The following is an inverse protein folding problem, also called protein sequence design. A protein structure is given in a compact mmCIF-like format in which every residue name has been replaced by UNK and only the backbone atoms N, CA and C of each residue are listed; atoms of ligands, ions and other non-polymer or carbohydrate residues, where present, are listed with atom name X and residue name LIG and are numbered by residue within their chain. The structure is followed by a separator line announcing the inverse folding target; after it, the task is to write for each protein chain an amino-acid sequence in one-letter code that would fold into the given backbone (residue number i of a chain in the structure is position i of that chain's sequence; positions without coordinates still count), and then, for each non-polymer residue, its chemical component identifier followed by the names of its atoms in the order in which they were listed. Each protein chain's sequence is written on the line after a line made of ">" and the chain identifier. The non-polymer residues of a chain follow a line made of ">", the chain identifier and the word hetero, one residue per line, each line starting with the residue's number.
data_IF_259715038810
#
_entry.id   IF_259715038810
#
_cell.length_a   1.000
_cell.length_b   1.000
_cell.length_c   1.000
_cell.angle_alpha   90.00
_cell.angle_beta   90.00
_cell.angle_gamma   90.00
#
_symmetry.space_group_name_H-M   'P 1'
#
loop_
_entity.id
_entity.type
_entity.pdbx_description
1 polymer ?
#
# COMPACT_ATOMS: atom_id res chain seq x y z
N UNK A 1 -11.85 -16.51 18.10
CA UNK A 1 -11.99 -15.48 17.72
C UNK A 1 -11.24 -15.00 16.58
N UNK A 2 -9.83 -14.97 17.07
CA UNK A 2 -8.80 -14.71 16.08
C UNK A 2 -8.72 -15.99 15.11
N UNK A 3 -8.80 -17.17 15.52
CA UNK A 3 -9.06 -17.99 14.71
C UNK A 3 -10.56 -18.36 13.79
N UNK A 4 -11.28 -17.64 14.09
CA UNK A 4 -12.84 -17.70 13.40
C UNK A 4 -12.77 -16.54 12.25
N UNK A 5 -12.71 -15.67 12.98
CA UNK A 5 -12.74 -14.00 12.19
C UNK A 5 -11.19 -13.66 11.49
N UNK A 6 -9.98 -14.33 11.57
CA UNK A 6 -8.33 -13.95 11.23
C UNK A 6 -8.59 -13.72 9.61
N UNK A 7 -8.75 -15.03 9.13
CA UNK A 7 -9.36 -15.25 7.82
C UNK A 7 -9.61 -13.91 7.18
N UNK A 8 -10.44 -13.62 7.70
CA UNK A 8 -11.66 -12.54 6.86
C UNK A 8 -10.79 -11.24 7.14
N UNK A 9 -10.11 -10.68 8.34
CA UNK A 9 -9.29 -9.88 9.08
C UNK A 9 -8.35 -9.66 7.74
N UNK A 10 -7.35 -11.01 7.29
CA UNK A 10 -6.50 -10.96 6.62
C UNK A 10 -6.76 -10.80 4.81
N UNK A 11 -8.03 -11.55 4.84
CA UNK A 11 -8.76 -11.20 3.11
C UNK A 11 -9.11 -9.58 3.04
N UNK A 12 -9.61 -8.84 3.75
CA UNK A 12 -10.26 -7.65 4.43
C UNK A 12 -8.81 -6.90 3.78
N UNK A 13 -8.10 -6.98 4.44
CA UNK A 13 -6.62 -5.97 4.58
C UNK A 13 -6.13 -6.14 3.33
N UNK A 14 -5.41 -7.41 2.93
CA UNK A 14 -5.36 -7.96 1.55
C UNK A 14 -6.09 -6.55 0.49
N UNK A 15 -7.29 -7.16 0.32
CA UNK A 15 -8.08 -6.75 -0.81
C UNK A 15 -8.20 -4.32 -0.63
N UNK A 16 -8.39 -4.51 0.48
CA UNK A 16 -7.40 -3.06 1.03
C UNK A 16 -6.48 -2.63 0.20
N UNK A 17 -5.18 -3.40 0.49
CA UNK A 17 -4.27 -3.00 0.17
C UNK A 17 -3.96 -3.12 -1.49
N UNK A 18 -4.16 -4.44 -2.19
CA UNK A 18 -4.44 -4.62 -3.01
C UNK A 18 -4.85 -3.45 -4.41
N UNK A 19 -6.23 -2.95 -3.79
CA UNK A 19 -7.07 -2.31 -4.21
C UNK A 19 -6.05 -0.66 -4.38
N UNK A 20 -5.89 -0.21 -2.96
CA UNK A 20 -5.14 0.88 -2.92
C UNK A 20 -4.20 0.99 -3.65
N UNK A 21 -3.20 0.00 -4.33
CA UNK A 21 -2.27 0.08 -5.13
C UNK A 21 -2.51 -0.05 -6.70
N UNK A 22 -3.51 -0.63 -7.07
CA UNK A 22 -3.88 -0.93 -7.92
C UNK A 22 -4.34 0.57 -8.66
N UNK A 23 -5.73 0.92 -7.80
CA UNK A 23 -6.50 2.31 -7.99
C UNK A 23 -5.50 3.43 -8.13
N UNK A 24 -4.28 3.60 -7.10
CA UNK A 24 -3.29 4.73 -7.13
C UNK A 24 -2.78 4.34 -8.38
N UNK A 25 -2.22 3.53 -8.97
CA UNK A 25 -1.80 3.56 -10.47
C UNK A 25 -2.86 3.37 -11.58
N UNK A 26 -3.91 3.11 -11.42
CA UNK A 26 -4.79 2.86 -12.54
C UNK A 26 -5.27 4.11 -12.66
N UNK A 27 -5.62 5.02 -12.00
CA UNK A 27 -6.32 6.61 -11.64
C UNK A 27 -5.16 7.63 -11.97
N UNK A 28 -4.02 7.38 -11.47
CA UNK A 28 -2.90 8.32 -11.88
C UNK A 28 -2.15 7.89 -13.82
N UNK A 29 -2.57 6.94 -13.90
CA UNK A 29 -2.38 6.78 -15.92
C UNK A 29 -3.77 7.11 -16.35
N UNK A 30 -4.76 6.84 -15.95
CA UNK A 30 -5.98 7.84 -16.37
C UNK A 30 -5.95 9.27 -16.51
N UNK A 31 -5.54 9.79 -15.29
CA UNK A 31 -4.87 10.97 -15.39
C UNK A 31 -3.97 11.72 -16.64
N UNK A 32 -2.94 10.71 -17.02
CA UNK A 32 -2.33 11.05 -17.94
C UNK A 32 -0.61 11.46 -17.07
N UNK A 33 -0.79 11.09 -16.10
CA UNK A 33 0.53 11.01 -15.65
C UNK A 33 1.38 9.72 -15.86
N UNK A 34 2.82 10.82 -16.26
CA UNK A 34 4.31 9.63 -16.18
C UNK A 34 4.08 8.02 -15.67
N UNK A 35 4.60 7.42 -15.99
CA UNK A 35 4.70 6.18 -15.46
C UNK A 35 5.59 6.52 -13.88
N UNK A 36 6.70 6.86 -13.84
CA UNK A 36 7.32 7.29 -12.55
C UNK A 36 6.35 8.12 -11.61
N UNK A 37 5.76 8.84 -11.50
CA UNK A 37 4.94 9.70 -10.98
C UNK A 37 3.91 9.04 -10.06
N UNK A 38 3.07 7.83 -11.37
CA UNK A 38 1.93 7.12 -10.99
C UNK A 38 2.81 5.70 -10.39
N UNK A 39 3.15 5.52 -10.48
CA UNK A 39 4.24 4.53 -9.20
C UNK A 39 4.48 4.88 -7.94
N UNK A 40 4.96 5.69 -8.30
CA UNK A 40 4.91 6.57 -6.37
C UNK A 40 3.33 7.06 -5.71
N UNK A 41 2.19 7.22 -6.81
CA UNK A 41 1.19 7.34 -6.25
C UNK A 41 0.42 6.48 -5.61
N UNK A 42 0.59 4.96 -6.98
CA UNK A 42 0.27 3.68 -6.63
C UNK A 42 0.95 3.70 -5.46
N UNK A 43 2.17 4.01 -4.75
CA UNK A 43 2.72 3.40 -3.40
C UNK A 43 2.40 4.42 -2.17
N UNK A 44 2.24 5.43 -2.84
CA UNK A 44 1.52 6.32 -1.59
C UNK A 44 0.41 5.99 -1.05
N UNK A 45 -0.55 5.47 -1.71
CA UNK A 45 -2.14 5.21 -1.42
C UNK A 45 -1.66 3.76 -1.44
N UNK A 46 -1.41 2.98 -1.45
CA UNK A 46 -1.12 1.59 -1.00
C UNK A 46 -0.71 1.73 0.15
N UNK A 47 0.54 2.31 0.57
CA UNK A 47 1.60 2.11 1.92
C UNK A 47 0.72 3.48 2.94
N UNK A 48 -0.48 2.93 3.56
CA UNK A 48 -1.03 3.70 4.79
C UNK A 48 -0.44 3.46 5.99
N UNK A 49 -0.41 4.51 6.90
CA UNK A 49 0.45 4.89 8.29
C UNK A 49 -0.65 3.65 8.96
N UNK A 50 -0.48 2.38 9.01
CA UNK A 50 -0.88 1.67 10.21
C UNK A 50 -0.41 1.41 11.60
N UNK A 51 0.79 1.88 12.03
CA UNK A 51 0.92 2.65 13.51
C UNK A 51 0.16 3.48 13.54
N UNK A 52 -0.54 4.77 13.25
CA UNK A 52 -1.91 5.89 13.42
C UNK A 52 -2.66 4.76 14.18
N UNK A 53 -3.12 4.23 13.25
CA UNK A 53 -3.98 2.96 13.53
C UNK A 53 -4.26 2.24 14.42
N UNK A 54 -3.22 1.83 14.78
CA UNK A 54 -2.84 1.10 15.98
C UNK A 54 -3.11 2.22 17.37
N UNK A 55 -2.36 3.46 17.39
CA UNK A 55 -2.76 4.51 18.32
C UNK A 55 -3.62 4.41 18.46
N UNK A 56 -4.97 4.92 17.97
CA UNK A 56 -6.17 5.27 17.34
C UNK A 56 -6.96 4.13 18.06
N UNK A 57 -6.74 3.29 17.62
CA UNK A 57 -7.48 1.90 18.23
C UNK A 57 -7.24 1.62 19.58
N UNK A 58 -5.98 1.76 20.27
CA UNK A 58 -5.59 1.47 21.84
C UNK A 58 -6.43 2.91 22.45
N UNK A 59 -6.25 4.00 22.18
CA UNK A 59 -6.73 5.35 22.78
C UNK A 59 -7.64 5.09 22.39
N UNK A 60 -8.74 4.79 21.59
CA UNK A 60 -10.30 5.34 21.51
C UNK A 60 -11.45 3.52 21.54
N UNK A 61 -10.94 2.45 21.53
CA UNK A 61 -12.23 1.46 21.63
C UNK A 61 -11.43 0.90 23.08
N UNK A 62 -12.34 0.27 23.99
CA UNK A 62 -12.20 -0.16 24.71
C UNK A 62 -11.36 -1.74 24.69
N UNK A 63 -11.63 -2.24 23.77
CA UNK A 63 -11.45 -3.31 23.40
C UNK A 63 -10.30 -3.89 22.45
N UNK A 64 -9.16 -4.27 23.14
CA UNK A 64 -7.95 -4.54 22.53
C UNK A 64 -8.04 -5.40 21.05
N UNK A 65 -8.72 -6.25 20.64
CA UNK A 65 -8.67 -6.71 19.39
C UNK A 65 -8.98 -5.83 18.22
N UNK A 66 -9.58 -4.26 18.80
CA UNK A 66 -9.41 -3.70 17.23
C UNK A 66 -8.33 -3.07 16.94
N UNK A 67 -7.34 -3.30 17.36
CA UNK A 67 -5.75 -2.96 17.14
C UNK A 67 -5.03 -4.28 15.95
N UNK A 68 -5.64 -5.16 15.79
CA UNK A 68 -5.34 -6.16 14.73
C UNK A 68 -5.55 -6.40 13.78
N UNK A 69 -6.51 -5.82 13.03
CA UNK A 69 -6.73 -5.34 11.42
C UNK A 69 -5.46 -3.90 11.56
N UNK A 70 -4.70 -3.25 12.35
CA UNK A 70 -4.35 -2.30 11.72
C UNK A 70 -2.63 -2.98 11.84
N UNK A 71 -2.43 -3.58 12.86
CA UNK A 71 -1.49 -4.48 12.53
C UNK A 71 -1.28 -5.90 11.31
N UNK A 72 -2.38 -6.29 11.32
CA UNK A 72 -2.70 -7.09 9.95
C UNK A 72 -2.27 -6.64 8.49
N UNK A 73 -2.93 -5.36 8.64
CA UNK A 73 -2.70 -4.19 7.56
C UNK A 73 -0.90 -3.73 7.02
N UNK A 74 -0.40 -3.62 8.50
CA UNK A 74 0.74 -2.87 8.65
C UNK A 74 1.88 -4.08 7.94
N UNK A 75 2.14 -5.79 7.79
CA UNK A 75 2.14 -6.63 7.45
C UNK A 75 2.00 -6.85 5.50
N UNK A 76 0.73 -6.94 5.55
CA UNK A 76 0.26 -7.09 4.20
C UNK A 76 0.48 -5.77 3.32
N UNK A 77 0.50 -4.45 3.41
CA UNK A 77 1.03 -3.40 3.06
C UNK A 77 2.61 -3.51 2.37
N UNK A 78 3.25 -3.89 3.65
CA UNK A 78 4.75 -3.85 3.22
C UNK A 78 4.99 -5.10 2.36
N UNK A 79 4.40 -6.38 2.15
CA UNK A 79 4.82 -7.33 1.52
C UNK A 79 4.52 -6.53 0.03
N UNK A 80 3.25 -6.09 -0.20
CA UNK A 80 2.73 -5.85 -1.45
C UNK A 80 3.41 -4.78 -2.05
N UNK A 81 3.97 -3.16 -1.35
CA UNK A 81 4.82 -2.53 -1.14
C UNK A 81 6.53 -2.63 -2.04
N UNK A 82 6.87 -4.16 -1.07
CA UNK A 82 8.46 -4.12 -1.33
C UNK A 82 8.39 -5.22 -2.57
N UNK A 83 6.94 -5.88 -2.78
CA UNK A 83 6.58 -7.22 -3.97
C UNK A 83 6.91 -5.98 -5.46
N UNK A 84 5.89 -5.13 -5.38
CA UNK A 84 5.77 -3.64 -6.28
C UNK A 84 7.31 -3.00 -6.56
N UNK A 85 7.57 -2.66 -5.42
CA UNK A 85 8.99 -2.05 -5.82
C UNK A 85 9.95 -2.86 -6.43
N UNK A 86 10.21 -4.26 -5.77
CA UNK A 86 11.00 -5.22 -6.25
C UNK A 86 10.83 -5.05 -8.19
N UNK A 87 9.59 -5.33 -8.40
CA UNK A 87 9.09 -5.48 -9.53
C UNK A 87 9.86 -4.25 -10.55
N UNK A 88 9.67 -3.24 -10.09
CA UNK A 88 9.72 -1.74 -10.59
C UNK A 88 11.15 -1.36 -11.03
N UNK A 89 11.74 -1.62 -9.89
CA UNK A 89 13.49 -1.50 -9.84
C UNK A 89 14.10 -2.33 -11.36
N UNK A 90 13.14 -3.50 -11.72
CA UNK A 90 13.77 -4.30 -13.02
C UNK A 90 13.83 -3.83 -14.11
N UNK A 91 12.61 -2.00 -14.13
CA UNK A 91 12.33 -1.57 -15.39
C UNK A 91 12.37 0.25 -15.22
N UNK A 92 13.60 1.04 -15.45
CA UNK A 92 13.47 1.84 -15.70
C UNK A 92 12.38 2.76 -16.41
N UNK A 93 11.81 3.72 -16.26
CA UNK A 93 10.86 4.28 -16.72
C UNK A 93 11.20 5.51 -17.68
N UNK A 94 11.32 5.17 -18.98
CA UNK A 94 12.20 5.99 -20.25
C UNK A 94 11.91 8.08 -19.57
N UNK A 95 11.18 8.18 -18.96
CA UNK A 95 11.19 9.79 -18.80
C UNK A 95 12.14 9.93 -17.54
N UNK A 96 12.85 9.10 -16.81
CA UNK A 96 14.02 8.59 -15.89
C UNK A 96 15.80 8.60 -16.75
N UNK A 97 15.11 7.80 -17.63
CA UNK A 97 16.38 7.40 -18.50
C UNK A 97 16.94 8.70 -19.25
N UNK A 98 15.65 9.66 -19.81
CA UNK A 98 16.02 11.30 -20.63
C UNK A 98 16.09 11.99 -19.87
N UNK A 99 16.17 12.19 -18.46
CA UNK A 99 16.35 13.36 -17.90
C UNK A 99 17.89 12.54 -17.35
N UNK A 100 18.74 11.34 -17.16
CA UNK A 100 19.89 11.19 -16.80
C UNK A 100 21.14 11.42 -17.64
N UNK A 101 20.37 11.33 -19.13
CA UNK A 101 20.71 11.84 -20.11
C UNK A 101 21.26 13.63 -20.61
N UNK A 102 20.89 14.08 -20.44
CA UNK A 102 20.57 15.44 -20.50
C UNK A 102 21.34 16.30 -18.84
N UNK A 103 21.40 15.89 -17.92
CA UNK A 103 22.65 16.03 -16.82
C UNK A 103 24.10 15.92 -17.30
#
# INVERSE_FOLDING_TARGET
>A
AILSSGRQVVLAAALLHASGFFFGYLLSRMLGLDVSSSRTISIEVGMQNSVLGVVLATQHFGNPLTAVPCAVSSVCHSIFGSALAGIWRRTIPKEMQDSNVKK
#
